data_IF_669747546796
#
_entry.id   IF_669747546796
#
_cell.length_a   1.000
_cell.length_b   1.000
_cell.length_c   1.000
_cell.angle_alpha   90.00
_cell.angle_beta   90.00
_cell.angle_gamma   90.00
#
_symmetry.space_group_name_H-M   'P 1'
#
loop_
_entity.id
_entity.type
_entity.pdbx_description
1 polymer ?
#
# COMPACT_ATOMS: atom_id res chain seq x y z
N UNK A 1 -3.18 3.03 16.73
CA UNK A 1 -3.55 3.36 15.36
C UNK A 1 -2.77 2.21 14.74
N UNK A 2 -3.24 1.54 13.68
CA UNK A 2 -2.39 0.64 13.57
C UNK A 2 -1.09 1.21 12.19
N UNK A 3 -0.02 0.70 12.38
CA UNK A 3 1.40 1.30 11.59
C UNK A 3 0.97 0.38 10.02
N UNK A 4 1.06 1.48 8.83
CA UNK A 4 1.09 0.62 7.73
C UNK A 4 2.53 0.95 7.19
N UNK A 5 3.19 -0.35 6.64
CA UNK A 5 4.33 -0.61 5.85
C UNK A 5 3.94 -1.24 4.45
N UNK A 6 4.89 -1.17 3.06
CA UNK A 6 4.53 -1.60 1.92
C UNK A 6 5.68 -2.30 1.80
N UNK A 7 5.07 -3.48 0.54
CA UNK A 7 5.99 -4.49 -0.03
C UNK A 7 5.26 -4.21 -1.31
N UNK A 8 6.87 -3.91 -2.31
CA UNK A 8 6.94 -3.70 -3.42
C UNK A 8 8.51 -4.45 -4.11
N UNK A 9 7.71 -4.25 -5.64
CA UNK A 9 9.04 -5.32 -6.07
C UNK A 9 8.33 -6.31 -7.98
N UNK A 10 8.60 -6.24 -8.89
CA UNK A 10 8.33 -6.76 -9.85
C UNK A 10 7.97 -8.40 -9.20
N UNK A 11 6.81 -9.18 -10.06
CA UNK A 11 6.78 -10.34 -9.90
C UNK A 11 7.75 -11.00 -9.86
N UNK A 12 7.86 -12.61 -8.86
CA UNK A 12 8.63 -13.51 -8.32
C UNK A 12 9.89 -12.95 -8.07
N UNK A 13 9.74 -11.91 -7.27
CA UNK A 13 10.96 -11.36 -6.76
C UNK A 13 11.14 -11.45 -5.19
N UNK A 14 10.32 -12.82 -4.87
CA UNK A 14 10.61 -13.09 -3.40
C UNK A 14 9.53 -11.96 -2.06
N UNK A 15 8.64 -11.94 -2.60
CA UNK A 15 7.28 -10.73 -1.75
C UNK A 15 7.09 -11.32 -0.84
N UNK A 16 6.59 -13.32 -1.15
CA UNK A 16 5.62 -13.80 -0.80
C UNK A 16 6.32 -14.67 0.36
N UNK A 17 7.39 -15.35 -0.07
CA UNK A 17 8.59 -15.38 1.21
C UNK A 17 9.08 -14.59 2.43
N UNK A 18 8.72 -13.12 1.46
CA UNK A 18 9.05 -12.07 2.96
C UNK A 18 7.88 -11.98 3.46
N UNK A 19 6.84 -12.29 2.93
CA UNK A 19 5.32 -11.73 3.51
C UNK A 19 5.24 -12.80 4.84
N UNK A 20 5.90 -14.26 4.56
CA UNK A 20 5.47 -15.92 5.20
C UNK A 20 7.05 -15.30 6.56
N UNK A 21 7.68 -14.61 6.37
CA UNK A 21 8.81 -14.05 7.44
C UNK A 21 7.59 -13.18 8.32
N UNK A 22 7.11 -12.03 7.80
CA UNK A 22 6.93 -11.11 8.46
C UNK A 22 5.71 -11.59 9.54
N UNK A 23 4.93 -12.49 8.87
CA UNK A 23 3.97 -13.81 9.58
C UNK A 23 4.09 -13.85 10.69
N UNK A 24 5.44 -14.42 10.96
CA UNK A 24 6.07 -15.34 12.48
C UNK A 24 6.10 -14.69 13.67
N UNK A 25 6.16 -12.88 13.53
CA UNK A 25 5.73 -12.17 14.34
C UNK A 25 4.30 -12.22 14.41
N UNK A 26 3.80 -12.09 15.96
CA UNK A 26 2.18 -12.18 15.91
C UNK A 26 1.46 -10.87 16.00
N UNK A 27 2.06 -10.16 15.77
CA UNK A 27 1.63 -8.24 15.88
C UNK A 27 1.74 -8.18 14.84
N UNK A 28 2.19 -8.74 13.07
CA UNK A 28 2.10 -8.50 11.98
C UNK A 28 1.03 -9.12 10.90
N UNK A 29 0.90 -8.21 10.04
CA UNK A 29 0.24 -9.06 9.37
C UNK A 29 0.68 -8.79 7.77
N UNK A 30 1.08 -9.61 7.16
CA UNK A 30 1.26 -9.53 5.33
C UNK A 30 0.60 -10.46 4.56
N UNK A 31 1.24 -10.17 3.52
CA UNK A 31 0.21 -11.59 2.56
C UNK A 31 0.99 -10.82 0.94
N UNK A 32 -0.19 -11.40 0.44
CA UNK A 32 0.35 -11.65 -1.43
C UNK A 32 -0.44 -10.24 -1.96
N UNK A 33 0.04 -9.82 -3.14
CA UNK A 33 -0.81 -8.38 -3.26
C UNK A 33 -2.18 -8.06 -3.45
N UNK A 34 -2.18 -7.08 -2.59
CA UNK A 34 -3.72 -6.38 -2.44
C UNK A 34 -4.71 -5.66 -3.74
N UNK A 35 -5.95 -5.68 -3.36
CA UNK A 35 -6.75 -4.81 -4.46
C UNK A 35 -6.60 -3.68 -3.77
N UNK A 36 -5.87 -2.79 -2.76
CA UNK A 36 -5.64 -1.64 -2.16
C UNK A 36 -5.12 -0.77 -3.13
N UNK A 37 -4.14 -1.16 -3.77
CA UNK A 37 -3.38 -0.71 -4.89
C UNK A 37 -4.16 -0.04 -5.89
N UNK A 38 -4.85 -0.77 -6.24
CA UNK A 38 -5.78 -0.63 -7.44
C UNK A 38 -7.06 0.50 -7.05
N UNK A 39 -7.68 0.23 -6.02
CA UNK A 39 -8.69 1.05 -5.32
C UNK A 39 -7.97 2.63 -5.40
N UNK A 40 -6.59 2.45 -4.50
CA UNK A 40 -6.23 3.67 -4.42
C UNK A 40 -5.68 4.74 -5.25
N UNK A 41 -5.30 3.85 -6.26
CA UNK A 41 -5.06 4.57 -7.54
C UNK A 41 -6.31 5.22 -7.98
N UNK A 42 -7.21 4.42 -8.32
CA UNK A 42 -8.21 4.84 -8.76
C UNK A 42 -8.75 6.25 -7.95
N UNK A 43 -9.28 6.39 -6.98
CA UNK A 43 -9.41 7.58 -6.16
C UNK A 43 -8.59 8.70 -6.08
N UNK A 44 -7.29 8.46 -6.13
CA UNK A 44 -6.45 9.24 -6.21
C UNK A 44 -6.75 9.79 -7.70
N UNK A 45 -6.56 9.17 -8.64
CA UNK A 45 -7.08 10.10 -10.16
C UNK A 45 -8.32 10.90 -10.23
N UNK A 46 -9.63 10.02 -9.32
CA UNK A 46 -10.64 11.16 -9.42
C UNK A 46 -10.85 12.18 -8.50
N UNK A 47 -9.33 12.38 -7.14
CA UNK A 47 -9.11 13.69 -6.57
C UNK A 47 -8.30 14.28 -7.37
N UNK A 48 -7.46 14.19 -8.45
CA UNK A 48 -6.80 14.96 -9.29
C UNK A 48 -7.25 16.13 -10.46
N UNK A 49 -6.38 17.29 -10.21
CA UNK A 49 -7.00 18.39 -10.90
C UNK A 49 -7.77 18.54 -12.22
N UNK A 50 -7.32 17.33 -12.96
CA UNK A 50 -8.16 16.85 -14.26
C UNK A 50 -9.86 16.68 -13.67
N UNK A 51 -10.07 16.25 -12.57
CA UNK A 51 -11.43 15.68 -12.20
C UNK A 51 -12.52 16.74 -12.11
N UNK A 52 -13.80 16.59 -12.54
CA UNK A 52 -15.03 17.22 -12.72
C UNK A 52 -15.25 17.28 -10.75
N UNK A 53 -14.31 17.20 -10.04
CA UNK A 53 -14.71 16.77 -8.30
C UNK A 53 -13.32 18.07 -8.01
N UNK A 54 -12.53 18.29 -8.49
CA UNK A 54 -11.27 19.12 -7.78
C UNK A 54 -11.82 20.67 -7.14
N UNK A 55 -12.96 20.84 -7.60
CA UNK A 55 -13.64 22.11 -6.82
C UNK A 55 -13.74 21.63 -4.91
N UNK A 56 -14.40 20.79 -5.35
CA UNK A 56 -15.14 19.93 -4.02
C UNK A 56 -13.98 18.93 -2.93
N UNK A 57 -13.16 18.26 -3.68
CA UNK A 57 -12.16 17.88 -2.95
C UNK A 57 -10.81 18.77 -2.61
N UNK A 58 -10.93 19.28 -1.54
CA UNK A 58 -9.52 19.51 -1.02
C UNK A 58 -8.78 18.32 -0.24
N UNK A 59 -7.43 19.05 -0.37
CA UNK A 59 -6.35 18.56 0.34
C UNK A 59 -6.71 17.00 1.34
N UNK A 60 -7.75 17.49 2.38
CA UNK A 60 -7.90 16.55 3.56
C UNK A 60 -8.26 15.65 3.45
N UNK A 61 -9.87 16.05 2.64
CA UNK A 61 -11.05 14.94 2.14
C UNK A 61 -10.17 14.21 1.36
N UNK A 62 -9.19 14.22 0.10
CA UNK A 62 -8.19 13.57 -0.24
C UNK A 62 -7.62 12.40 0.50
N UNK A 63 -7.07 13.34 1.49
CA UNK A 63 -5.92 12.09 2.91
C UNK A 63 -7.17 11.59 2.91
N UNK A 64 -8.43 11.83 3.87
CA UNK A 64 -9.02 11.10 5.03
C UNK A 64 -9.47 9.49 3.55
N UNK A 65 -9.71 9.83 2.37
CA UNK A 65 -10.53 9.09 1.23
C UNK A 65 -9.58 8.07 1.47
N UNK A 66 -8.32 8.90 0.81
CA UNK A 66 -7.54 7.67 -0.09
C UNK A 66 -6.76 6.38 1.58
N UNK A 67 -6.92 7.44 3.06
CA UNK A 67 -6.69 6.50 4.50
C UNK A 67 -7.16 5.49 4.54
N UNK A 68 -8.50 5.98 3.98
CA UNK A 68 -10.30 5.22 4.42
C UNK A 68 -10.50 3.95 4.27
N UNK A 69 -8.92 3.68 2.71
CA UNK A 69 -9.34 2.58 2.22
C UNK A 69 -8.56 1.68 2.19
N UNK A 70 -7.35 1.57 3.36
CA UNK A 70 -6.75 1.10 3.85
C UNK A 70 -7.19 0.69 5.13
N UNK A 71 -8.21 1.52 6.39
CA UNK A 71 -9.00 0.99 7.08
C UNK A 71 -9.71 0.40 7.05
N UNK A 72 -10.79 0.73 6.25
CA UNK A 72 -11.80 -0.17 5.54
C UNK A 72 -11.45 -1.33 5.27
N UNK A 73 -10.38 -2.27 4.50
CA UNK A 73 -10.04 -3.33 3.85
C UNK A 73 -9.15 -4.46 4.59
N UNK A 74 -8.76 -3.09 5.59
CA UNK A 74 -7.92 -4.36 6.77
C UNK A 74 -8.88 -3.84 8.40
N UNK A 75 -9.88 -3.57 8.22
CA UNK A 75 -10.69 -3.55 9.81
C UNK A 75 -10.71 -4.90 10.31
N UNK A 76 -11.16 -6.05 9.45
CA UNK A 76 -10.86 -7.44 10.12
C UNK A 76 -9.68 -7.66 10.89
N UNK A 77 -8.42 -7.02 10.66
CA UNK A 77 -7.16 -7.35 10.99
C UNK A 77 -6.62 -5.99 12.05
N UNK A 78 -7.85 -5.82 13.13
CA UNK A 78 -7.82 -5.07 14.34
C UNK A 78 -6.88 -4.98 15.40
N UNK A 79 -6.33 -6.42 15.47
CA UNK A 79 -5.46 -7.06 16.61
C UNK A 79 -4.39 -6.83 15.83
N UNK A 80 -4.06 -6.48 14.92
CA UNK A 80 -2.64 -6.32 14.41
C UNK A 80 -1.95 -5.00 14.56
N UNK A 81 -0.96 -4.89 15.44
CA UNK A 81 0.02 -3.28 15.08
C UNK A 81 0.71 -2.52 14.24
N UNK A 82 0.77 -3.69 13.29
CA UNK A 82 1.36 -3.56 11.89
C UNK A 82 0.81 -4.20 10.48
N UNK A 83 0.63 -3.73 9.91
CA UNK A 83 -0.19 -3.64 8.25
C UNK A 83 0.68 -3.55 7.14
N UNK A 84 1.62 -4.76 6.22
CA UNK A 84 2.10 -4.76 5.23
C UNK A 84 1.48 -4.88 3.96
N UNK A 85 1.03 -3.79 3.57
CA UNK A 85 -0.32 -4.00 2.31
C UNK A 85 1.18 -4.38 1.32
N UNK A 86 1.23 -5.53 0.17
CA UNK A 86 1.91 -6.18 -1.07
C UNK A 86 1.21 -5.52 -2.26
N UNK A 87 1.67 -4.02 -3.37
CA UNK A 87 1.46 -4.18 -4.32
C UNK A 87 3.01 -3.58 -5.01
N UNK A 88 3.53 -4.29 -6.04
CA UNK A 88 3.94 -4.08 -7.12
C UNK A 88 4.25 -2.74 -7.53
N UNK A 89 3.10 -2.11 -7.74
CA UNK A 89 2.86 -0.39 -7.90
C UNK A 89 3.31 0.62 -6.82
N UNK A 90 3.35 0.30 -5.42
CA UNK A 90 3.68 1.14 -4.35
C UNK A 90 5.28 1.80 -4.65
N UNK A 91 5.87 1.42 -5.26
CA UNK A 91 7.25 2.02 -5.29
C UNK A 91 6.66 3.55 -6.65
N UNK A 92 5.82 3.79 -7.07
CA UNK A 92 5.43 4.84 -8.10
C UNK A 92 4.28 5.78 -7.18
N UNK A 93 4.40 5.30 -5.98
CA UNK A 93 3.09 6.01 -4.85
C UNK A 93 3.71 6.20 -3.96
N UNK A 94 5.10 6.55 -3.97
CA UNK A 94 6.14 6.96 -2.52
C UNK A 94 5.29 8.46 -2.19
N UNK A 95 4.99 9.25 -2.75
CA UNK A 95 4.92 10.73 -2.00
C UNK A 95 3.65 10.80 -1.58
N UNK A 96 2.84 9.56 -2.24
CA UNK A 96 1.58 10.05 -1.51
C UNK A 96 1.60 8.82 -0.48
N UNK A 97 2.35 7.98 -0.03
CA UNK A 97 2.34 7.08 1.03
C UNK A 97 2.85 7.48 1.68
N UNK A 98 3.94 8.76 1.99
CA UNK A 98 4.73 9.33 2.77
C UNK A 98 3.44 10.84 3.05
N UNK A 99 3.14 11.44 2.57
CA UNK A 99 2.14 12.07 3.12
C UNK A 99 1.06 11.82 3.90
N UNK A 100 0.70 10.33 3.69
CA UNK A 100 -0.44 9.86 4.46
C UNK A 100 -0.01 8.87 5.52
N UNK A 101 1.52 8.92 5.32
CA UNK A 101 1.79 7.76 6.64
C UNK A 101 3.31 8.35 6.70
N UNK A 102 3.69 8.98 7.13
CA UNK A 102 4.99 9.59 7.13
C UNK A 102 5.92 8.48 8.23
N UNK A 103 5.80 7.64 8.77
CA UNK A 103 6.27 6.77 9.65
C UNK A 103 6.53 5.46 8.57
N UNK A 104 5.81 5.77 7.39
CA UNK A 104 5.87 4.27 6.68
C UNK A 104 7.16 3.54 5.78
N UNK A 105 7.53 2.12 6.03
CA UNK A 105 8.46 1.73 5.12
C UNK A 105 8.29 0.92 3.84
N UNK A 106 8.85 1.07 3.07
CA UNK A 106 8.90 0.14 1.72
C UNK A 106 9.52 -0.30 1.64
N UNK A 107 9.38 -1.82 1.71
CA UNK A 107 10.49 -2.69 1.55
C UNK A 107 10.40 -3.52 -0.19
N UNK A 108 10.98 -2.87 -0.99
CA UNK A 108 11.20 -3.44 -2.19
C UNK A 108 12.00 -4.73 -2.36
N UNK A 109 11.21 -5.56 -2.73
CA UNK A 109 12.03 -6.84 -3.44
C UNK A 109 12.69 -6.96 -4.53
N UNK A 110 14.22 -7.10 -4.44
CA UNK A 110 14.59 -6.95 -6.18
C UNK A 110 15.11 -8.83 -5.52
N UNK A 111 15.27 -9.09 -7.53
CA UNK A 111 15.47 -10.15 -7.63
C UNK A 111 16.49 -10.04 -9.48
N UNK A 112 17.32 -10.43 -9.87
CA UNK A 112 17.67 -10.57 -11.10
C UNK A 112 16.81 -10.70 -11.60
N UNK A 113 16.30 -10.00 -12.38
CA UNK A 113 15.29 -9.30 -14.02
C UNK A 113 15.58 -10.41 -14.90
N UNK A 114 16.16 -11.08 -15.54
CA UNK A 114 16.45 -12.17 -16.21
C UNK A 114 15.55 -13.97 -15.28
N UNK A 115 15.59 -13.48 -13.92
CA UNK A 115 14.68 -14.56 -13.82
C UNK A 115 13.47 -14.18 -13.21
N UNK A 116 13.18 -13.23 -13.52
CA UNK A 116 11.63 -12.70 -12.51
C UNK A 116 10.43 -12.22 -13.77
N UNK A 117 11.47 -11.57 -15.09
CA UNK A 117 10.67 -11.58 -16.63
C UNK A 117 10.74 -12.70 -17.27
N UNK A 118 9.79 -13.00 -18.10
CA UNK A 118 9.73 -14.09 -18.88
C UNK A 118 9.62 -13.29 -20.31
#
# INVERSE_FOLDING_TARGET
MQKFHFIAGLPRSGSTLLSAILLQNPRFHAGMSSPVGSLFSSILGQCSASSEFSSVINTDVRRRLLRGVFESYYADKADKDVVFDTNRGWCSRLPALMDLFPQSKVIACVRNVAWVMD
#
